data_IF_976980270889
#
_entry.id   IF_976980270889
#
_cell.length_a   1.000
_cell.length_b   1.000
_cell.length_c   1.000
_cell.angle_alpha   90.00
_cell.angle_beta   90.00
_cell.angle_gamma   90.00
#
_symmetry.space_group_name_H-M   'P 1'
#
loop_
_entity.id
_entity.type
_entity.pdbx_description
1 polymer ?
#
# COMPACT_ATOMS: atom_id res chain seq x y z
N UNK A 1 -16.51 -7.65 -6.04
CA UNK A 1 -14.86 -8.16 -5.40
C UNK A 1 -14.77 -9.13 -4.90
N UNK A 2 -14.26 -10.55 -5.20
CA UNK A 2 -14.27 -11.17 -4.18
C UNK A 2 -12.85 -10.93 -3.15
N UNK A 3 -13.39 -11.37 -2.11
CA UNK A 3 -12.43 -10.82 -0.92
C UNK A 3 -10.99 -11.80 -1.12
N UNK A 4 -9.88 -11.44 -1.34
CA UNK A 4 -8.54 -11.90 -0.97
C UNK A 4 -8.10 -12.13 0.17
N UNK A 5 -7.93 -13.41 0.88
CA UNK A 5 -7.35 -13.47 2.16
C UNK A 5 -5.82 -12.35 2.36
N UNK A 6 -5.85 -12.28 3.52
CA UNK A 6 -4.67 -11.50 3.94
C UNK A 6 -3.44 -12.21 3.99
N UNK A 7 -3.56 -13.77 4.25
CA UNK A 7 -2.52 -14.47 3.92
C UNK A 7 -1.63 -14.36 2.14
N UNK A 8 -2.64 -14.65 1.41
CA UNK A 8 -2.70 -14.13 0.25
C UNK A 8 -1.72 -12.87 -0.01
N UNK A 9 -1.90 -11.94 0.37
CA UNK A 9 -1.53 -10.25 0.53
C UNK A 9 -0.32 -10.44 1.21
N UNK A 10 0.18 -10.98 2.11
CA UNK A 10 1.18 -11.22 2.64
C UNK A 10 2.35 -12.04 2.24
N UNK A 11 2.01 -13.35 1.73
CA UNK A 11 2.75 -13.98 0.85
C UNK A 11 3.33 -13.07 -0.34
N UNK A 12 2.14 -12.59 -1.02
CA UNK A 12 2.69 -11.91 -2.65
C UNK A 12 4.04 -10.75 -2.35
N UNK A 13 3.56 -9.97 -0.63
CA UNK A 13 4.73 -9.11 -0.46
C UNK A 13 5.90 -9.83 -0.35
N UNK A 14 6.21 -10.72 0.44
CA UNK A 14 7.36 -11.35 0.46
C UNK A 14 7.64 -11.81 -0.35
N UNK A 15 7.44 -12.75 -1.69
CA UNK A 15 7.91 -13.26 -2.84
C UNK A 15 8.73 -12.44 -3.29
N UNK A 16 7.24 -10.75 -3.78
CA UNK A 16 7.73 -9.79 -4.52
C UNK A 16 9.53 -8.97 -4.17
N UNK A 17 8.60 -8.68 -2.04
CA UNK A 17 10.58 -8.69 -1.73
C UNK A 17 11.59 -9.32 -2.02
N UNK A 18 10.87 -10.37 -1.84
CA UNK A 18 12.35 -11.67 -1.30
C UNK A 18 12.62 -11.69 -2.98
N UNK A 19 12.22 -11.53 -4.06
CA UNK A 19 12.62 -11.87 -5.39
C UNK A 19 13.59 -10.53 -6.10
N UNK A 20 12.84 -9.44 -5.27
CA UNK A 20 13.57 -8.35 -5.80
C UNK A 20 14.43 -8.05 -5.41
N UNK A 21 15.18 -8.84 -4.06
CA UNK A 21 16.35 -8.41 -3.32
C UNK A 21 17.07 -9.53 -4.10
N UNK A 22 17.14 -10.93 -4.89
CA UNK A 22 17.22 -11.65 -5.48
C UNK A 22 18.46 -11.06 -6.45
N UNK A 23 17.16 -10.37 -7.35
CA UNK A 23 17.35 -10.21 -8.69
C UNK A 23 18.45 -8.96 -8.38
N UNK A 24 18.15 -8.23 -7.40
CA UNK A 24 19.51 -6.88 -7.59
C UNK A 24 20.63 -7.11 -7.15
N UNK A 25 20.75 -8.37 -6.37
CA UNK A 25 22.14 -8.92 -5.73
C UNK A 25 22.61 -9.13 -6.77
N UNK A 26 21.81 -9.89 -8.38
CA UNK A 26 22.45 -10.52 -8.95
C UNK A 26 23.08 -9.69 -10.13
N UNK A 27 22.58 -8.58 -10.23
CA UNK A 27 22.71 -6.76 -10.65
C UNK A 27 23.85 -6.06 -10.11
N UNK A 28 24.05 -6.35 -9.19
CA UNK A 28 24.87 -5.57 -7.85
C UNK A 28 24.91 -4.38 -8.01
N UNK A 29 23.29 -4.38 -7.95
CA UNK A 29 23.14 -3.06 -7.40
C UNK A 29 22.50 -3.06 -5.65
N UNK A 30 22.13 -1.89 -4.97
CA UNK A 30 21.47 -2.08 -4.17
C UNK A 30 20.16 -3.15 -3.36
N UNK A 31 20.37 -4.04 -2.46
CA UNK A 31 19.12 -4.85 -1.87
C UNK A 31 18.11 -4.20 -2.60
N UNK A 32 17.38 -3.53 -1.72
CA UNK A 32 16.69 -3.15 -1.80
C UNK A 32 16.33 -1.75 -2.96
N UNK A 33 15.71 -1.56 -3.75
CA UNK A 33 15.46 0.08 -4.46
C UNK A 33 13.88 0.48 -4.41
N UNK A 34 13.63 1.63 -4.66
CA UNK A 34 12.71 2.51 -4.55
C UNK A 34 11.45 1.88 -4.69
N UNK A 35 11.78 1.14 -5.84
CA UNK A 35 10.55 0.10 -6.19
C UNK A 35 9.77 -0.53 -4.88
N UNK A 36 10.90 -1.59 -4.40
CA UNK A 36 10.59 -2.28 -3.22
C UNK A 36 10.21 -1.35 -1.69
N UNK A 37 11.10 -0.09 -2.13
CA UNK A 37 10.14 0.36 -0.51
C UNK A 37 8.82 1.61 -0.80
N UNK A 38 8.41 1.36 -2.36
CA UNK A 38 7.57 1.98 -2.53
C UNK A 38 5.86 0.90 -1.91
N UNK A 39 6.62 -0.61 -2.50
CA UNK A 39 5.55 -1.92 -2.14
C UNK A 39 5.26 -1.72 -0.93
N UNK A 40 6.74 -1.91 0.49
CA UNK A 40 6.33 -1.92 1.94
C UNK A 40 5.89 -0.73 2.16
N UNK A 41 5.57 0.41 1.84
CA UNK A 41 4.90 1.49 1.78
C UNK A 41 3.32 2.00 2.14
N UNK A 42 3.35 1.21 0.94
CA UNK A 42 1.57 0.56 0.39
C UNK A 42 0.79 -0.47 1.41
N UNK A 43 1.74 -1.12 1.44
CA UNK A 43 1.58 -2.37 2.26
C UNK A 43 1.57 -1.93 4.18
N UNK A 44 2.54 -1.06 4.12
CA UNK A 44 2.02 -0.74 5.74
C UNK A 44 1.51 0.32 6.07
N UNK A 45 1.05 0.90 5.54
CA UNK A 45 -0.11 1.56 5.20
C UNK A 45 -1.27 1.14 5.25
N UNK A 46 -1.65 0.05 4.23
CA UNK A 46 -2.45 -0.35 4.40
C UNK A 46 -2.43 -1.51 5.78
N UNK A 47 -1.94 -1.73 6.22
CA UNK A 47 -1.83 -2.98 7.43
C UNK A 47 -2.35 -1.89 8.61
N UNK A 48 -1.81 -0.79 8.90
CA UNK A 48 -1.89 0.55 10.07
C UNK A 48 -3.18 1.14 9.81
N UNK A 49 -4.03 1.29 8.47
CA UNK A 49 -4.95 2.16 8.61
C UNK A 49 -6.08 0.90 8.42
N UNK A 50 -6.00 0.04 8.39
CA UNK A 50 -6.80 -1.96 8.83
C UNK A 50 -7.18 -1.76 10.33
N UNK A 51 -5.65 -1.03 10.66
CA UNK A 51 -6.42 -1.26 12.47
C UNK A 51 -6.41 -0.17 12.63
N UNK A 52 -6.51 0.84 12.60
CA UNK A 52 -6.86 2.20 12.88
C UNK A 52 -8.81 2.01 12.53
N UNK A 53 -8.92 0.83 11.69
CA UNK A 53 -10.23 1.77 10.77
C UNK A 53 -10.41 2.91 10.37
N UNK A 54 -9.90 3.29 9.40
CA UNK A 54 -9.68 4.77 9.23
C UNK A 54 -11.11 4.87 7.71
N UNK A 55 -11.62 5.30 7.53
CA UNK A 55 -12.61 6.28 6.55
C UNK A 55 -11.30 5.97 4.80
N UNK A 56 -12.58 5.53 4.05
CA UNK A 56 -11.38 5.60 2.63
C UNK A 56 -11.30 6.99 1.67
N UNK A 57 -11.94 8.45 2.72
CA UNK A 57 -11.50 9.56 2.34
C UNK A 57 -9.89 9.94 2.65
N UNK A 58 -9.76 9.18 3.89
CA UNK A 58 -8.30 9.55 4.43
C UNK A 58 -7.26 8.86 3.15
N UNK A 59 -7.68 7.50 2.91
CA UNK A 59 -6.33 7.72 1.73
C UNK A 59 -6.32 8.12 0.64
N UNK A 60 -7.30 8.91 0.07
CA UNK A 60 -7.42 9.77 -1.24
C UNK A 60 -6.30 10.98 -0.88
N UNK A 61 -6.78 11.86 0.38
CA UNK A 61 -5.75 12.50 0.89
C UNK A 61 -4.65 12.76 1.38
N UNK A 62 -4.41 11.09 1.89
CA UNK A 62 -2.86 11.11 2.05
C UNK A 62 -2.18 10.62 0.66
N UNK A 63 -2.69 9.77 -0.47
CA UNK A 63 -2.09 9.61 -1.77
C UNK A 63 -1.71 10.98 -2.26
N UNK A 64 -2.88 11.64 -2.37
CA UNK A 64 -2.35 13.54 -2.82
C UNK A 64 -1.56 14.13 -1.99
N UNK A 65 -1.54 14.26 -0.78
CA UNK A 65 -0.34 14.61 -0.30
C UNK A 65 1.12 14.27 -0.32
N UNK A 66 1.05 13.05 -0.19
CA UNK A 66 2.26 12.36 -0.56
C UNK A 66 2.96 12.58 -2.02
N UNK A 67 2.02 12.32 -3.31
CA UNK A 67 2.31 13.04 -4.37
C UNK A 67 2.81 13.96 -4.83
N UNK A 68 2.15 15.34 -4.08
CA UNK A 68 2.32 16.73 -3.54
C UNK A 68 4.18 17.00 -3.70
N UNK A 69 4.26 16.19 -2.43
CA UNK A 69 5.79 15.93 -1.68
C UNK A 69 6.89 15.68 -2.77
N UNK A 70 6.64 14.46 -3.34
CA UNK A 70 7.98 13.82 -4.50
C UNK A 70 7.99 14.67 -4.77
N UNK A 71 6.34 15.27 -5.79
CA UNK A 71 6.59 15.85 -7.14
C UNK A 71 7.21 16.98 -7.00
N UNK A 72 7.27 18.40 -5.78
CA UNK A 72 7.97 18.86 -5.24
C UNK A 72 9.60 18.86 -4.92
N UNK A 73 9.65 17.73 -4.57
CA UNK A 73 10.86 17.16 -4.43
C UNK A 73 11.93 17.12 -5.93
N UNK A 74 11.65 16.52 -6.79
CA UNK A 74 11.68 16.12 -8.35
C UNK A 74 11.56 17.34 -9.29
N UNK A 75 11.32 18.73 -8.64
CA UNK A 75 10.93 19.53 -9.81
C UNK A 75 9.93 18.79 -10.75
N UNK A 76 9.04 18.31 -10.47
CA UNK A 76 8.33 17.81 -11.39
C UNK A 76 7.04 18.69 -11.71
N UNK A 77 6.66 19.22 -10.50
CA UNK A 77 5.60 20.65 -10.72
C UNK A 77 5.71 21.29 -11.34
N UNK A 78 5.03 21.16 -12.45
CA UNK A 78 5.32 22.56 -14.28
C UNK A 78 4.07 23.39 -14.17
N UNK A 79 2.96 22.67 -14.24
CA UNK A 79 1.79 23.34 -14.52
C UNK A 79 0.62 22.83 -13.61
N UNK A 80 -0.63 23.56 -14.08
CA UNK A 80 -1.79 22.84 -12.88
C UNK A 80 -2.13 21.42 -13.66
N UNK A 81 -2.06 21.55 -14.79
CA UNK A 81 -2.21 19.91 -15.27
C UNK A 81 -1.66 18.45 -14.30
N UNK A 82 -0.38 19.08 -13.51
CA UNK A 82 0.10 18.17 -12.59
C UNK A 82 -0.67 17.94 -11.98
N UNK A 83 -1.87 18.80 -11.45
CA UNK A 83 -2.91 18.73 -10.38
C UNK A 83 -3.50 17.24 -10.96
N UNK A 84 -3.88 17.33 -11.81
CA UNK A 84 -5.06 16.15 -12.59
C UNK A 84 -4.37 15.05 -12.48
N UNK A 85 -2.97 15.01 -12.93
CA UNK A 85 -2.10 13.88 -12.72
C UNK A 85 -2.16 12.80 -11.04
N UNK A 86 -1.75 14.36 -10.33
CA UNK A 86 -1.58 14.18 -9.05
C UNK A 86 -3.04 12.94 -8.23
N UNK A 87 -4.12 13.86 -8.64
CA UNK A 87 -5.38 13.43 -8.45
C UNK A 87 -5.69 11.95 -8.56
N UNK A 88 -5.44 11.62 -10.00
CA UNK A 88 -5.41 10.18 -10.36
C UNK A 88 -4.70 9.42 -10.18
N UNK A 89 -3.11 9.85 -10.10
CA UNK A 89 -2.26 8.67 -9.33
C UNK A 89 -2.82 8.25 -7.90
N UNK A 90 -3.21 9.70 -7.36
CA UNK A 90 -3.74 9.53 -5.75
C UNK A 90 -4.64 8.49 -5.63
N UNK A 91 -5.92 8.45 -6.63
CA UNK A 91 -7.27 7.70 -6.99
C UNK A 91 -6.74 6.33 -7.04
N UNK A 92 -5.70 6.21 -8.42
CA UNK A 92 -5.40 4.24 -8.45
C UNK A 92 -4.46 3.94 -7.15
N UNK A 93 -3.87 4.69 -6.42
CA UNK A 93 -3.03 4.47 -5.35
C UNK A 93 -3.90 3.57 -3.96
N UNK A 94 -4.98 4.85 -3.48
CA UNK A 94 -5.73 5.08 -2.41
C UNK A 94 -6.26 3.57 -3.21
N UNK A 95 -7.10 3.38 -4.45
CA UNK A 95 -8.44 2.11 -4.66
C UNK A 95 -6.91 0.64 -4.12
N UNK A 96 -5.46 0.66 -4.99
CA UNK A 96 -4.80 -0.44 -4.15
C UNK A 96 -4.49 -0.66 -3.15
N UNK A 97 -4.28 0.28 -2.49
CA UNK A 97 -4.38 0.53 -0.99
C UNK A 97 -5.48 -0.19 -0.17
N UNK A 98 -6.64 0.58 -0.57
CA UNK A 98 -8.24 -0.39 -0.11
C UNK A 98 -8.18 -1.45 -0.44
N UNK A 99 -7.75 -2.01 -1.55
CA UNK A 99 -7.74 -3.47 -2.07
C UNK A 99 -7.21 -4.28 -0.78
N UNK A 100 -6.24 -3.86 -0.62
CA UNK A 100 -4.71 -5.13 0.10
C UNK A 100 -5.51 -4.97 1.83
N UNK A 101 -5.89 -3.12 2.07
CA UNK A 101 -6.84 -3.40 3.31
C UNK A 101 -7.74 -4.07 3.56
N UNK A 102 -8.78 -4.17 2.90
CA UNK A 102 -9.99 -4.86 3.04
C UNK A 102 -9.32 -6.37 3.20
N UNK A 103 -8.58 -7.38 3.08
CA UNK A 103 -8.10 -8.20 2.91
C UNK A 103 -7.36 -8.25 4.62
N UNK A 104 -6.88 -7.04 5.22
CA UNK A 104 -6.31 -7.21 6.63
C UNK A 104 -7.42 -6.82 7.45
N UNK A 105 -8.44 -6.24 7.22
CA UNK A 105 -9.58 -5.52 8.62
C UNK A 105 -10.42 -7.25 8.18
N UNK A 106 -10.60 -7.73 7.47
CA UNK A 106 -11.35 -9.45 7.72
C UNK A 106 -10.87 -9.60 9.55
N UNK A 107 -9.75 -10.00 9.91
CA UNK A 107 -9.30 -10.27 10.86
C UNK A 107 -9.55 -9.52 12.18
N UNK A 108 -9.89 -7.97 12.31
CA UNK A 108 -10.51 -7.48 13.33
C UNK A 108 -12.00 -7.16 13.45
N UNK A 109 -12.78 -7.95 11.67
CA UNK A 109 -14.29 -7.51 11.94
C UNK A 109 -14.44 -9.10 12.04
N UNK A 110 -14.17 -10.31 12.43
CA UNK A 110 -14.36 -11.22 12.65
C UNK A 110 -14.94 -11.60 14.51
N UNK A 111 -16.30 -12.03 14.59
CA UNK A 111 -16.63 -11.87 15.90
C UNK A 111 -15.85 -12.79 16.36
N UNK A 112 -15.39 -12.43 17.72
CA UNK A 112 -14.54 -13.60 18.68
C UNK A 112 -14.97 -14.33 18.88
N UNK A 113 -15.22 -15.76 18.06
CA UNK A 113 -16.03 -16.65 18.53
C UNK A 113 -15.29 -16.91 19.80
N UNK A 114 -16.92 -17.31 20.59
CA UNK A 114 -16.31 -17.14 22.01
C UNK A 114 -15.85 -18.80 21.95
N UNK A 115 -14.72 -18.99 22.83
CA UNK A 115 -14.24 -19.83 23.31
C UNK A 115 -15.18 -20.85 24.06
N UNK A 116 -15.83 -21.71 23.69
CA UNK A 116 -16.58 -22.82 24.16
C UNK A 116 -15.21 -23.45 24.57
N UNK A 117 -15.06 -23.29 26.38
CA UNK A 117 -15.04 -24.27 27.20
C UNK A 117 -15.40 -25.28 27.21
N UNK A 118 -14.90 -26.28 26.69
CA UNK A 118 -15.41 -27.59 26.98
C UNK A 118 -13.96 -28.44 28.05
#
# INVERSE_FOLDING_TARGET
MKKVSPKFWTYFLIMYVGFGIILNLFHHEAAIQDEQYGMLGIFALAYVTSYLRMPRLNFYVIYFVLWLVILRQIGGYRDWTSWIIFAFMSAIMAWVTDWIRSGYAQRYDRPKKHQKKE
#
